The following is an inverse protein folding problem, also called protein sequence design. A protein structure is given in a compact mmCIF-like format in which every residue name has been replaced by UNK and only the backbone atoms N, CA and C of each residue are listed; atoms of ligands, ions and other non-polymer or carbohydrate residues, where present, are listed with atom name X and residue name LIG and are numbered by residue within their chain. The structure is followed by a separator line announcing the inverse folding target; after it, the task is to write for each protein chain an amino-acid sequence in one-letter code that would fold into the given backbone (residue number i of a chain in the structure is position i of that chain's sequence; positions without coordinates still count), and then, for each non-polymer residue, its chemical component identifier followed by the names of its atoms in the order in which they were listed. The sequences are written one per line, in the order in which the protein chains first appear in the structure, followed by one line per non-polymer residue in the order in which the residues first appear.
data_IF_697201059609
#
_entry.id   IF_697201059609
#
_cell.length_a   1.000
_cell.length_b   1.000
_cell.length_c   1.000
_cell.angle_alpha   90.00
_cell.angle_beta   90.00
_cell.angle_gamma   90.00
#
_symmetry.space_group_name_H-M   'P 1'
#
loop_
_entity.id
_entity.type
_entity.pdbx_description
1 polymer ?
#
# COMPACT_ATOMS: atom_id res chain seq x y z
N UNK A 1 -23.80 -12.20 -68.18
CA UNK A 1 -23.83 -10.65 -68.98
C UNK A 1 -23.31 -10.33 -67.50
N UNK A 2 -22.12 -9.42 -67.41
CA UNK A 2 -21.43 -8.07 -67.17
C UNK A 2 -22.21 -7.49 -66.68
N UNK A 3 -21.95 -6.92 -65.78
CA UNK A 3 -20.67 -6.34 -64.98
C UNK A 3 -20.59 -5.05 -64.26
N UNK A 4 -19.60 -4.85 -63.41
CA UNK A 4 -19.58 -3.77 -62.25
C UNK A 4 -19.82 -2.77 -63.38
N UNK A 5 -20.45 -1.14 -62.80
CA UNK A 5 -20.92 -0.05 -63.04
C UNK A 5 -20.45 0.65 -61.25
N UNK A 6 -18.86 1.07 -61.67
CA UNK A 6 -18.34 1.78 -60.61
C UNK A 6 -18.72 2.95 -61.48
N UNK A 7 -19.80 4.28 -60.78
CA UNK A 7 -19.87 5.54 -61.13
C UNK A 7 -19.19 6.43 -60.49
N UNK A 8 -17.99 6.26 -60.34
CA UNK A 8 -17.40 7.73 -59.61
C UNK A 8 -18.01 8.61 -60.18
N UNK A 9 -18.38 10.21 -59.85
CA UNK A 9 -18.58 11.39 -60.46
C UNK A 9 -18.77 12.21 -59.14
N UNK A 10 -17.31 13.04 -58.35
CA UNK A 10 -17.01 14.13 -58.51
C UNK A 10 -17.98 15.28 -57.93
N UNK A 11 -17.95 15.73 -56.75
CA UNK A 11 -18.09 17.17 -56.00
C UNK A 11 -16.71 17.58 -56.00
N UNK A 12 -15.66 17.81 -56.79
CA UNK A 12 -14.92 19.01 -56.37
C UNK A 12 -15.48 20.30 -56.31
N UNK A 13 -15.20 20.76 -55.07
CA UNK A 13 -15.59 21.98 -55.42
C UNK A 13 -13.90 22.72 -54.68
N UNK A 14 -12.88 22.76 -55.67
CA UNK A 14 -12.27 23.98 -55.31
C UNK A 14 -12.21 24.88 -55.33
N UNK A 15 -10.72 25.97 -54.08
CA UNK A 15 -10.88 27.01 -54.48
C UNK A 15 -9.40 26.61 -53.19
N UNK A 16 -8.33 26.75 -53.15
CA UNK A 16 -6.73 27.45 -54.76
C UNK A 16 -6.95 28.80 -53.48
N UNK A 17 -6.10 28.61 -52.63
CA UNK A 17 -5.22 29.79 -52.44
C UNK A 17 -3.91 29.67 -52.06
N UNK A 18 -3.29 30.25 -53.08
CA UNK A 18 -1.59 30.41 -53.97
C UNK A 18 -0.91 31.05 -52.34
N UNK A 19 0.43 30.31 -52.12
CA UNK A 19 1.85 31.13 -51.87
C UNK A 19 1.98 31.79 -51.80
N UNK A 20 2.08 33.01 -50.55
CA UNK A 20 3.44 33.82 -50.28
C UNK A 20 3.56 33.51 -49.14
N UNK A 21 4.32 33.76 -47.96
CA UNK A 21 5.46 34.23 -47.83
C UNK A 21 5.26 35.69 -46.65
N UNK A 22 5.11 35.06 -45.54
CA UNK A 22 5.64 36.33 -44.36
C UNK A 22 6.48 35.45 -43.37
N UNK A 23 7.52 35.52 -43.53
CA UNK A 23 8.84 34.99 -42.64
C UNK A 23 8.58 36.09 -41.48
N UNK A 24 8.79 35.26 -40.18
CA UNK A 24 9.64 35.87 -38.71
C UNK A 24 9.27 37.29 -38.42
N UNK A 25 8.48 37.10 -36.98
CA UNK A 25 8.35 37.59 -35.98
C UNK A 25 8.02 36.78 -34.99
N UNK A 26 9.45 36.75 -33.99
CA UNK A 26 9.65 36.79 -32.92
C UNK A 26 8.49 36.69 -31.80
N UNK A 27 7.96 36.11 -30.69
CA UNK A 27 7.01 36.60 -30.33
C UNK A 27 6.81 35.48 -29.09
N UNK A 28 7.35 35.79 -27.99
CA UNK A 28 7.40 34.43 -27.09
C UNK A 28 5.98 34.44 -26.33
N UNK A 29 5.26 33.60 -26.44
CA UNK A 29 3.54 33.09 -26.18
C UNK A 29 3.96 31.75 -25.56
N UNK A 30 4.61 31.99 -24.42
CA UNK A 30 4.12 31.11 -23.11
C UNK A 30 2.99 29.94 -23.38
N UNK A 31 3.18 28.62 -24.06
CA UNK A 31 2.10 27.76 -24.28
C UNK A 31 2.65 26.75 -22.57
N UNK A 32 2.75 27.87 -21.16
CA UNK A 32 2.06 26.91 -20.18
C UNK A 32 1.26 26.12 -20.43
N UNK A 33 1.10 25.04 -20.95
CA UNK A 33 -0.06 24.48 -21.48
C UNK A 33 -0.62 23.78 -19.80
N UNK A 34 -1.19 23.93 -18.99
CA UNK A 34 -1.69 23.35 -17.99
C UNK A 34 -2.38 22.30 -17.93
N UNK A 35 -0.99 21.39 -18.14
CA UNK A 35 -1.81 20.29 -17.19
C UNK A 35 -2.00 19.75 -16.61
N UNK A 36 -3.47 20.44 -16.03
CA UNK A 36 -4.25 20.02 -14.96
C UNK A 36 -4.31 18.62 -14.83
N UNK A 37 -2.76 18.01 -14.06
CA UNK A 37 -3.26 16.68 -14.05
C UNK A 37 -4.55 16.13 -13.41
N UNK A 38 -5.38 15.43 -13.68
CA UNK A 38 -6.22 14.97 -12.34
C UNK A 38 -5.42 14.44 -11.44
N UNK A 39 -6.04 14.65 -10.34
CA UNK A 39 -5.01 14.22 -8.90
C UNK A 39 -5.17 12.56 -9.35
N UNK A 40 -4.29 11.90 -9.65
CA UNK A 40 -4.03 9.98 -9.70
C UNK A 40 -5.14 9.61 -9.01
N UNK A 41 -5.34 8.31 -9.40
CA UNK A 41 -5.81 7.13 -8.86
C UNK A 41 -5.07 6.61 -8.36
N UNK A 42 -4.80 7.06 -6.95
CA UNK A 42 -3.46 6.56 -5.78
C UNK A 42 -3.55 5.20 -6.13
N UNK A 43 -2.41 5.09 -6.80
CA UNK A 43 -2.31 2.93 -6.79
C UNK A 43 -2.08 2.72 -5.22
N UNK A 44 -2.85 2.34 -5.34
CA UNK A 44 -3.20 2.00 -3.29
C UNK A 44 -2.65 0.69 -3.27
N UNK A 45 -1.28 0.69 -3.68
CA UNK A 45 -0.49 -0.48 -2.60
C UNK A 45 0.26 -0.33 -2.04
N UNK A 46 0.60 -1.60 -1.12
CA UNK A 46 1.08 -2.13 0.40
C UNK A 46 2.48 -0.92 -0.03
N UNK A 47 3.64 -0.76 -0.87
CA UNK A 47 4.64 0.07 -0.34
C UNK A 47 4.42 1.29 -0.13
N UNK A 48 3.33 2.18 -1.00
CA UNK A 48 2.63 3.39 -0.91
C UNK A 48 2.45 3.59 0.68
N UNK A 49 1.42 3.06 1.71
CA UNK A 49 1.41 3.02 2.36
C UNK A 49 2.73 3.16 3.75
N UNK A 50 3.66 2.11 3.12
CA UNK A 50 5.07 2.85 4.31
C UNK A 50 5.81 3.29 3.52
N UNK A 51 5.79 3.93 2.91
CA UNK A 51 6.66 5.38 2.11
C UNK A 51 5.58 6.49 3.26
N UNK A 52 4.49 6.45 3.14
CA UNK A 52 3.34 7.18 3.81
C UNK A 52 3.72 7.65 5.35
N UNK A 53 3.84 6.44 6.27
CA UNK A 53 4.21 5.82 7.34
C UNK A 53 5.86 6.60 7.63
N UNK A 54 6.73 6.23 6.98
CA UNK A 54 8.13 7.09 7.23
C UNK A 54 7.84 8.63 7.27
N UNK A 55 7.37 8.93 5.81
CA UNK A 55 7.00 10.41 5.87
C UNK A 55 6.15 11.21 6.47
N UNK A 56 5.36 10.54 7.69
CA UNK A 56 4.52 10.94 8.46
C UNK A 56 5.07 11.10 10.26
N UNK A 57 6.52 10.03 10.01
CA UNK A 57 6.80 9.67 11.05
C UNK A 57 8.43 10.30 11.42
N UNK A 58 9.28 11.44 9.74
CA UNK A 58 10.07 12.02 9.27
C UNK A 58 9.61 13.70 9.97
N UNK A 59 8.23 13.76 9.69
CA UNK A 59 7.43 15.15 9.57
C UNK A 59 7.35 15.76 11.16
N UNK A 60 6.88 14.86 11.73
CA UNK A 60 6.25 14.63 12.96
C UNK A 60 7.84 14.52 13.93
N UNK A 61 8.92 13.92 14.10
CA UNK A 61 9.37 13.25 14.55
C UNK A 61 9.31 12.64 15.70
N UNK A 62 7.90 11.95 15.35
CA UNK A 62 7.64 10.37 16.53
C UNK A 62 7.22 9.53 15.73
N UNK A 63 6.72 8.36 16.22
CA UNK A 63 5.97 7.64 15.87
C UNK A 63 4.35 7.57 15.26
N UNK A 64 4.41 7.55 14.15
CA UNK A 64 2.96 8.00 13.41
C UNK A 64 1.63 6.90 14.14
N UNK A 65 0.87 7.79 14.24
CA UNK A 65 -1.15 7.34 15.25
C UNK A 65 -1.54 7.61 14.12
N UNK A 66 -2.89 6.55 14.12
CA UNK A 66 -4.11 6.55 13.42
C UNK A 66 -4.60 7.95 13.36
N UNK A 67 -4.77 9.24 13.77
CA UNK A 67 -4.81 10.00 14.24
C UNK A 67 -4.18 11.27 13.31
N UNK A 68 -3.23 10.46 12.71
CA UNK A 68 -2.40 11.31 11.45
C UNK A 68 -3.17 10.91 10.09
N UNK A 69 -4.06 10.28 10.34
CA UNK A 69 -4.30 9.53 8.67
C UNK A 69 -5.96 9.47 8.51
N UNK A 70 -6.58 9.85 7.41
CA UNK A 70 -7.70 9.67 7.22
C UNK A 70 -8.42 8.39 6.83
N UNK A 71 -9.75 8.22 7.58
CA UNK A 71 -9.97 6.53 8.34
C UNK A 71 -10.46 5.95 6.63
N UNK A 72 -10.24 6.33 5.69
CA UNK A 72 -10.12 5.44 4.19
C UNK A 72 -8.21 4.88 4.04
N UNK A 73 -8.29 5.91 4.93
CA UNK A 73 -6.33 5.43 4.52
C UNK A 73 -5.91 4.53 5.97
N UNK A 74 -6.29 4.96 6.83
CA UNK A 74 -6.01 3.67 8.16
C UNK A 74 -7.09 2.29 7.79
N UNK A 75 -8.16 2.45 7.40
CA UNK A 75 -8.55 1.23 6.73
C UNK A 75 -7.76 0.14 5.85
N UNK A 76 -7.29 0.92 4.88
CA UNK A 76 -6.33 0.22 4.19
C UNK A 76 -5.22 -0.36 4.53
N UNK A 77 -4.43 1.06 5.58
CA UNK A 77 -3.00 0.12 6.36
C UNK A 77 -3.69 -0.73 7.25
N UNK A 78 -5.00 -0.92 7.68
CA UNK A 78 -5.22 -2.03 8.22
C UNK A 78 -5.50 -3.35 7.59
N UNK A 79 -6.23 -3.15 6.38
CA UNK A 79 -6.28 -3.91 4.98
C UNK A 79 -5.08 -4.89 5.04
N UNK A 80 -3.76 -4.30 4.83
CA UNK A 80 -2.29 -4.51 3.85
C UNK A 80 -1.78 -5.44 4.96
N UNK A 81 -1.41 -4.64 6.33
CA UNK A 81 -0.56 -4.87 7.20
C UNK A 81 -1.14 -5.44 8.58
N UNK A 82 -2.52 -5.88 8.63
CA UNK A 82 -3.38 -5.55 9.86
C UNK A 82 -3.21 -5.13 10.73
N UNK A 83 -3.39 -5.01 12.19
CA UNK A 83 -3.44 -4.47 13.00
C UNK A 83 -1.81 -3.36 13.07
N UNK A 84 -2.28 -2.20 13.57
CA UNK A 84 -1.21 -0.64 13.19
C UNK A 84 -0.32 -1.35 13.82
N UNK A 85 0.15 -1.75 14.85
CA UNK A 85 1.65 -1.93 15.30
C UNK A 85 2.29 -2.61 14.35
N UNK A 86 1.95 -3.61 13.72
CA UNK A 86 2.29 -4.31 12.84
C UNK A 86 3.02 -3.64 11.48
N UNK A 87 2.30 -2.62 11.17
CA UNK A 87 2.40 -2.01 10.26
C UNK A 87 3.71 -0.90 10.15
N UNK A 88 3.61 -0.72 11.92
CA UNK A 88 4.95 0.08 12.13
C UNK A 88 6.24 -0.56 12.22
N UNK A 89 6.07 -1.89 12.68
CA UNK A 89 7.14 -3.19 12.47
C UNK A 89 7.82 -3.71 11.21
N UNK A 90 6.73 -3.12 10.22
CA UNK A 90 6.83 -3.39 8.76
C UNK A 90 7.80 -2.27 8.24
N UNK A 91 7.15 -0.86 8.75
CA UNK A 91 7.72 0.29 8.14
C UNK A 91 8.99 0.37 9.32
N UNK A 92 9.65 -0.35 9.71
CA UNK A 92 11.28 -0.71 10.47
C UNK A 92 11.17 0.79 11.22
N UNK A 93 10.36 1.00 11.59
CA UNK A 93 9.41 2.32 12.81
C UNK A 93 9.71 1.56 14.03
N UNK A 94 9.42 0.52 14.03
CA UNK A 94 9.63 -0.03 15.83
C UNK A 94 9.92 -1.92 15.62
N UNK A 95 10.79 -1.93 16.56
CA UNK A 95 11.29 -3.26 16.91
C UNK A 95 10.32 -4.08 17.07
N UNK A 96 10.13 -5.29 16.58
CA UNK A 96 9.33 -6.18 16.85
C UNK A 96 9.52 -6.94 18.18
N UNK A 97 8.15 -7.23 19.02
CA UNK A 97 7.85 -7.05 20.11
C UNK A 97 7.90 -8.59 20.55
N UNK A 98 9.30 -8.79 21.22
CA UNK A 98 10.32 -10.45 21.26
C UNK A 98 9.22 -11.17 21.82
N UNK A 99 9.39 -12.50 21.37
CA UNK A 99 8.59 -13.51 21.41
C UNK A 99 8.65 -14.17 22.97
N UNK A 100 9.77 -13.77 23.63
CA UNK A 100 10.01 -13.88 24.81
C UNK A 100 8.87 -13.98 26.05
N UNK A 101 8.26 -13.32 25.92
CA UNK A 101 7.05 -13.71 27.05
C UNK A 101 6.13 -15.00 26.72
N UNK A 102 5.77 -15.43 25.99
CA UNK A 102 5.28 -16.61 25.17
C UNK A 102 6.06 -17.40 25.67
N UNK A 103 7.06 -17.53 25.34
CA UNK A 103 8.48 -18.55 25.94
C UNK A 103 8.56 -18.76 27.44
N UNK A 104 8.59 -17.66 28.33
CA UNK A 104 8.51 -17.53 29.50
C UNK A 104 6.85 -18.29 30.04
N UNK A 105 5.85 -17.88 29.22
CA UNK A 105 4.44 -18.28 29.86
C UNK A 105 4.50 -20.13 29.73
N UNK A 106 4.79 -20.33 28.39
CA UNK A 106 5.28 -21.77 27.76
C UNK A 106 5.82 -22.79 29.03
N UNK A 107 6.88 -22.05 29.86
CA UNK A 107 7.77 -22.68 30.59
C UNK A 107 7.34 -22.74 31.99
N UNK A 108 7.00 -21.60 32.31
CA UNK A 108 5.93 -21.82 33.58
C UNK A 108 4.30 -23.04 33.66
N UNK A 109 4.05 -22.88 32.39
CA UNK A 109 2.93 -24.53 32.22
C UNK A 109 3.59 -24.99 32.24
N UNK A 110 4.51 -25.66 31.49
CA UNK A 110 5.43 -26.88 31.45
C UNK A 110 5.78 -27.29 32.81
N UNK A 111 6.30 -26.60 33.63
CA UNK A 111 6.65 -26.46 34.48
C UNK A 111 5.76 -27.42 36.00
N UNK A 112 4.95 -26.38 36.17
CA UNK A 112 3.60 -27.07 36.77
C UNK A 112 3.12 -27.78 36.14
N UNK A 113 2.66 -28.27 35.42
CA UNK A 113 2.39 -29.62 34.78
C UNK A 113 3.10 -30.74 35.04
N UNK A 114 4.78 -30.67 35.17
CA UNK A 114 6.03 -31.56 35.78
C UNK A 114 5.53 -31.76 37.32
N UNK A 115 5.67 -30.76 37.93
CA UNK A 115 4.93 -30.69 39.68
C UNK A 115 3.64 -31.62 39.89
N UNK A 116 2.89 -31.27 39.00
CA UNK A 116 1.75 -32.20 39.75
C UNK A 116 1.59 -33.79 39.25
N UNK A 117 2.63 -34.06 37.91
CA UNK A 117 2.88 -35.40 37.64
C UNK A 117 3.74 -35.95 38.54
N UNK A 118 5.07 -35.01 39.02
CA UNK A 118 5.78 -36.20 40.13
C UNK A 118 4.67 -35.91 41.57
N UNK A 119 3.79 -34.99 42.00
CA UNK A 119 3.13 -34.87 42.94
C UNK A 119 1.68 -36.61 43.17
N UNK A 120 1.23 -36.42 42.21
CA UNK A 120 0.48 -37.55 41.60
C UNK A 120 1.34 -39.05 41.87
N UNK A 121 2.40 -38.98 41.43
CA UNK A 121 3.51 -40.21 41.33
C UNK A 121 3.53 -40.52 42.82
N UNK A 122 4.34 -39.48 43.51
CA UNK A 122 4.85 -39.77 44.60
C UNK A 122 3.46 -40.55 45.56
N UNK A 123 1.70 -39.59 45.41
CA UNK A 123 0.74 -39.97 46.02
C UNK A 123 0.37 -41.55 45.79
N UNK A 124 0.55 -41.93 44.24
CA UNK A 124 0.25 -43.30 43.67
C UNK A 124 1.03 -44.15 44.43
N UNK A 125 2.33 -44.06 44.27
CA UNK A 125 3.82 -44.67 45.45
C UNK A 125 3.08 -45.00 47.08
N UNK A 126 2.78 -44.05 47.51
CA UNK A 126 2.35 -43.83 49.45
C UNK A 126 1.08 -44.79 49.30
N UNK A 127 0.14 -44.75 48.32
CA UNK A 127 -1.03 -46.13 48.44
C UNK A 127 -0.67 -47.11 47.93
N UNK A 128 0.23 -47.42 47.24
CA UNK A 128 0.75 -49.28 47.04
C UNK A 128 1.67 -49.69 48.21
N UNK A 129 2.52 -48.54 49.27
CA UNK A 129 3.21 -49.18 50.40
C UNK A 129 2.31 -48.78 51.34
N UNK A 130 0.93 -48.66 51.45
CA UNK A 130 0.33 -49.01 53.20
C UNK A 130 -0.82 -49.75 52.81
#
# INVERSE_FOLDING_TARGET
MKGAVILVCLSLSTLNFPFAFITVMKADFFICSEVKTMPDEKKLTREYYLGELKKVAERENRLPKKSDFSDYDVMKIKGFFGPWPWALEEAGLKEPKKQKKFDKNRAKRLARKKRLKEERALREKMKNEE
#
